data_IF_551325911512
#
_entry.id   IF_551325911512
#
_cell.length_a   1.000
_cell.length_b   1.000
_cell.length_c   1.000
_cell.angle_alpha   90.00
_cell.angle_beta   90.00
_cell.angle_gamma   90.00
#
_symmetry.space_group_name_H-M   'P 1'
#
loop_
_entity.id
_entity.type
_entity.pdbx_description
1 polymer ?
#
# COMPACT_ATOMS: atom_id res chain seq x y z
N UNK A 1 -39.62 5.67 31.79
CA UNK A 1 -38.66 4.52 32.57
C UNK A 1 -37.32 4.09 31.33
N UNK A 2 -36.79 5.34 31.42
CA UNK A 2 -35.65 5.35 30.63
C UNK A 2 -34.68 4.43 30.67
N UNK A 3 -33.72 3.68 29.88
CA UNK A 3 -33.61 2.53 29.56
C UNK A 3 -31.72 3.12 29.58
N UNK A 4 -31.18 3.54 30.51
CA UNK A 4 -29.77 3.66 30.37
C UNK A 4 -28.81 2.46 29.79
N UNK A 5 -27.99 2.84 28.77
CA UNK A 5 -27.23 2.12 28.17
C UNK A 5 -26.25 2.27 28.52
N UNK A 6 -25.42 1.29 29.16
CA UNK A 6 -24.01 1.27 29.75
C UNK A 6 -23.27 0.92 28.41
N UNK A 7 -22.21 1.72 28.44
CA UNK A 7 -21.17 1.27 27.38
C UNK A 7 -20.51 -0.22 27.31
N UNK A 8 -20.71 -1.18 26.23
CA UNK A 8 -19.70 -2.13 26.25
C UNK A 8 -18.29 -1.74 26.39
N UNK A 9 -17.50 -2.50 27.20
CA UNK A 9 -16.51 -2.50 27.50
C UNK A 9 -15.09 -3.30 26.86
N UNK A 10 -14.91 -2.88 26.05
CA UNK A 10 -14.11 -3.88 24.49
C UNK A 10 -12.90 -3.92 25.52
N UNK A 11 -12.90 -5.02 26.24
CA UNK A 11 -11.58 -5.62 26.67
C UNK A 11 -10.66 -6.00 25.16
N UNK A 12 -9.97 -5.05 24.48
CA UNK A 12 -8.55 -5.54 23.30
C UNK A 12 -7.51 -6.05 23.99
N UNK A 13 -7.20 -7.54 24.57
CA UNK A 13 -6.51 -8.24 24.98
C UNK A 13 -5.20 -8.20 23.57
N UNK A 14 -4.52 -7.35 23.42
CA UNK A 14 -3.27 -7.75 22.71
C UNK A 14 -2.29 -8.55 22.46
N UNK A 15 -2.42 -9.62 22.82
CA UNK A 15 -1.28 -10.74 22.61
C UNK A 15 -0.52 -10.37 21.25
N UNK A 16 0.78 -9.71 21.69
CA UNK A 16 2.08 -9.46 20.77
C UNK A 16 2.76 -10.65 21.13
N UNK A 17 2.83 -11.54 20.54
CA UNK A 17 4.37 -12.54 20.45
C UNK A 17 5.29 -11.69 20.57
N UNK A 18 6.58 -12.11 20.83
CA UNK A 18 7.80 -11.68 21.15
C UNK A 18 8.36 -11.60 19.32
N UNK A 19 8.77 -10.61 18.87
CA UNK A 19 9.16 -10.28 17.56
C UNK A 19 10.66 -9.67 18.02
N UNK A 20 12.03 -10.80 17.38
CA UNK A 20 13.23 -10.93 17.81
C UNK A 20 13.32 -9.04 16.98
N UNK A 21 14.17 -8.49 17.99
CA UNK A 21 14.35 -7.22 18.24
C UNK A 21 15.87 -7.17 17.64
N UNK A 22 15.80 -6.64 15.96
CA UNK A 22 16.68 -6.21 15.08
C UNK A 22 17.33 -4.91 15.05
N UNK A 23 18.52 -4.27 15.87
CA UNK A 23 19.08 -3.03 16.30
C UNK A 23 20.18 -2.36 14.74
N UNK A 24 19.02 -1.68 14.30
CA UNK A 24 19.97 -0.77 13.46
C UNK A 24 20.77 0.27 13.71
N UNK A 25 22.09 0.38 13.40
CA UNK A 25 22.63 1.61 14.12
C UNK A 25 22.82 2.69 12.93
N UNK A 26 21.87 4.23 12.78
CA UNK A 26 21.71 4.99 11.84
C UNK A 26 22.41 6.12 12.81
N UNK A 27 23.73 6.67 13.28
CA UNK A 27 23.71 7.63 13.74
C UNK A 27 22.91 9.13 13.36
N UNK A 28 22.16 9.51 14.07
CA UNK A 28 22.15 11.09 13.69
C UNK A 28 23.14 12.37 14.15
N UNK A 29 23.13 13.79 13.27
CA UNK A 29 23.23 14.37 14.22
C UNK A 29 24.02 15.23 15.13
N UNK A 30 22.95 14.72 16.25
CA UNK A 30 22.91 14.88 17.57
C UNK A 30 23.96 13.63 18.53
N UNK A 31 24.60 12.78 18.30
CA UNK A 31 24.90 11.69 18.90
C UNK A 31 23.84 10.98 19.39
N UNK A 32 22.78 11.10 19.61
CA UNK A 32 21.88 9.93 20.12
C UNK A 32 21.71 8.31 18.97
N UNK A 33 21.79 7.35 19.26
CA UNK A 33 21.34 6.51 18.27
C UNK A 33 20.13 5.83 18.55
N UNK A 34 19.88 6.32 16.58
CA UNK A 34 18.35 5.61 16.56
C UNK A 34 17.90 4.26 17.12
N UNK A 35 17.18 3.97 17.57
CA UNK A 35 16.74 2.61 17.79
C UNK A 35 15.35 2.77 17.82
N UNK A 36 14.73 1.32 17.14
CA UNK A 36 13.63 0.55 16.74
C UNK A 36 13.00 -0.33 17.34
N UNK A 37 11.81 -0.02 17.47
CA UNK A 37 11.06 -1.50 18.23
C UNK A 37 9.87 -1.76 17.38
N UNK A 38 9.54 -2.59 17.11
CA UNK A 38 8.41 -3.38 16.59
C UNK A 38 7.68 -4.04 17.47
N UNK A 39 6.40 -3.39 18.26
CA UNK A 39 5.20 -3.30 18.87
C UNK A 39 4.34 -4.46 17.81
N UNK A 40 4.17 -4.43 16.96
CA UNK A 40 3.26 -5.84 16.12
C UNK A 40 3.64 -5.93 14.65
N UNK A 41 3.87 -7.28 14.08
CA UNK A 41 4.06 -7.58 12.64
C UNK A 41 2.79 -8.17 12.45
N UNK A 42 1.84 -7.79 11.25
CA UNK A 42 0.43 -9.18 10.81
C UNK A 42 1.10 -9.03 8.88
N UNK A 43 0.26 -9.21 8.39
CA UNK A 43 0.58 -9.69 6.95
C UNK A 43 0.47 -8.38 6.01
N UNK A 44 -0.03 -7.31 6.68
CA UNK A 44 -0.65 -5.73 5.72
C UNK A 44 -0.56 -4.92 6.73
N UNK A 45 0.80 -5.28 7.57
CA UNK A 45 0.85 -4.14 8.96
C UNK A 45 1.52 -4.29 9.90
N UNK A 46 2.32 -3.29 9.87
CA UNK A 46 3.71 -2.74 10.55
C UNK A 46 3.38 -2.12 11.87
N UNK A 47 3.45 -2.26 13.08
CA UNK A 47 3.30 -1.00 13.71
C UNK A 47 5.14 -1.14 14.98
N UNK A 48 5.53 0.12 14.76
CA UNK A 48 6.82 0.22 15.27
C UNK A 48 7.15 1.38 15.84
N UNK A 49 7.76 1.42 16.77
CA UNK A 49 8.29 3.08 17.51
C UNK A 49 9.78 3.15 17.02
N UNK A 50 10.62 4.95 17.28
CA UNK A 50 11.43 4.85 16.46
C UNK A 50 11.88 6.07 17.20
N UNK A 51 13.07 5.83 18.08
CA UNK A 51 13.64 6.50 19.26
C UNK A 51 15.13 7.15 18.63
N UNK A 52 15.32 8.34 19.15
CA UNK A 52 16.92 8.68 18.79
C UNK A 52 16.41 10.23 17.39
N UNK A 53 15.84 10.53 17.11
CA UNK A 53 15.37 10.75 15.47
C UNK A 53 14.58 11.93 16.13
N UNK A 54 14.63 12.97 14.99
CA UNK A 54 14.06 14.25 14.82
C UNK A 54 12.63 14.47 14.41
N UNK A 55 11.69 14.93 14.55
CA UNK A 55 10.28 14.83 14.06
C UNK A 55 10.33 15.41 12.80
N UNK A 56 11.41 15.91 12.10
CA UNK A 56 12.00 16.01 10.74
C UNK A 56 12.04 14.79 9.70
N UNK A 57 12.84 14.06 10.66
CA UNK A 57 13.37 13.15 10.12
C UNK A 57 12.16 12.11 9.89
N UNK A 58 10.84 11.75 10.75
CA UNK A 58 9.74 11.06 11.10
C UNK A 58 8.73 11.36 9.76
N UNK A 59 8.60 12.86 9.57
CA UNK A 59 7.47 13.40 8.84
C UNK A 59 8.44 12.82 7.38
N UNK A 60 9.34 13.31 7.18
CA UNK A 60 10.28 13.19 5.81
C UNK A 60 10.24 11.58 5.34
N UNK A 61 10.10 10.57 6.60
CA UNK A 61 10.01 8.75 6.12
C UNK A 61 8.43 8.37 6.15
N UNK A 62 7.57 9.59 7.03
CA UNK A 62 6.15 9.66 6.20
C UNK A 62 5.90 9.74 4.97
N UNK A 63 6.25 10.73 4.62
CA UNK A 63 6.20 11.54 3.08
C UNK A 63 6.68 10.59 2.16
N UNK A 64 7.68 9.86 2.75
CA UNK A 64 8.85 8.88 1.89
C UNK A 64 7.56 7.62 1.45
N UNK A 65 6.96 7.19 2.45
CA UNK A 65 5.83 5.91 2.35
C UNK A 65 4.34 6.35 1.55
N UNK A 66 4.88 7.67 1.55
CA UNK A 66 3.07 7.67 1.31
C UNK A 66 3.18 7.88 -0.47
N UNK A 67 4.51 8.84 -0.65
CA UNK A 67 4.54 9.41 -1.81
C UNK A 67 5.57 8.89 -3.01
N UNK A 68 6.55 8.03 -2.95
CA UNK A 68 7.72 7.41 -3.40
C UNK A 68 7.78 5.91 -3.39
N UNK A 69 6.76 5.18 -2.85
CA UNK A 69 6.85 3.57 -2.56
C UNK A 69 5.88 3.98 -4.14
N UNK A 70 6.38 3.14 -4.94
CA UNK A 70 5.88 2.90 -6.62
C UNK A 70 4.91 1.54 -6.19
N UNK A 71 3.70 1.78 -6.77
CA UNK A 71 2.42 1.46 -6.48
C UNK A 71 2.22 0.87 -8.05
N UNK A 72 1.90 -0.54 -8.18
CA UNK A 72 1.36 -1.22 -9.57
C UNK A 72 -0.22 -1.15 -9.45
N UNK A 73 -0.55 -0.38 -10.44
CA UNK A 73 -2.35 0.36 -10.48
C UNK A 73 -2.31 0.30 -11.89
N UNK A 74 -4.23 0.43 -12.35
CA UNK A 74 -4.33 0.44 -13.70
C UNK A 74 -4.38 1.83 -14.12
N UNK A 75 -3.69 2.07 -15.33
CA UNK A 75 -3.62 3.21 -15.93
C UNK A 75 -4.51 3.11 -17.42
N UNK A 76 -4.28 2.63 -18.05
CA UNK A 76 -4.88 3.00 -19.44
C UNK A 76 -6.44 1.24 -19.42
N UNK A 77 -7.27 1.98 -19.54
CA UNK A 77 -8.33 0.91 -19.68
C UNK A 77 -9.07 1.32 -21.34
N UNK A 78 -9.29 0.23 -21.95
CA UNK A 78 -9.67 0.12 -23.10
C UNK A 78 -11.32 -0.48 -22.97
N UNK A 79 -12.85 0.18 -23.18
CA UNK A 79 -13.48 -0.29 -23.20
C UNK A 79 -13.88 -0.97 -25.43
N UNK A 80 -14.79 -1.94 -25.15
CA UNK A 80 -15.45 -2.59 -26.00
C UNK A 80 -16.64 -2.53 -26.07
N UNK A 81 -17.43 -2.73 -24.58
CA UNK A 81 -18.28 -2.41 -24.80
C UNK A 81 -19.28 -2.32 -23.26
N UNK A 82 -19.48 -1.24 -22.58
CA UNK A 82 -20.07 -1.09 -21.42
C UNK A 82 -21.43 -0.73 -21.38
N UNK A 83 -22.68 -1.58 -21.50
CA UNK A 83 -23.71 -1.29 -21.50
C UNK A 83 -24.43 -1.29 -20.18
N UNK A 84 -24.10 -1.18 -18.50
CA UNK A 84 -24.33 -0.71 -17.54
C UNK A 84 -24.54 0.72 -17.09
N UNK A 85 -25.16 0.36 -15.98
CA UNK A 85 -25.34 2.26 -15.92
C UNK A 85 -24.38 2.96 -15.14
N UNK A 86 -23.33 2.50 -15.07
CA UNK A 86 -22.14 3.30 -14.60
C UNK A 86 -21.52 3.77 -15.89
N UNK A 87 -20.99 4.68 -16.12
CA UNK A 87 -20.43 5.37 -16.94
C UNK A 87 -19.09 5.21 -16.88
N UNK A 88 -18.20 5.31 -17.95
CA UNK A 88 -17.01 4.67 -18.11
C UNK A 88 -16.00 5.39 -17.22
N UNK A 89 -16.51 6.62 -17.12
CA UNK A 89 -14.80 7.59 -16.09
C UNK A 89 -15.39 7.57 -15.24
N UNK A 90 -15.92 7.16 -14.69
CA UNK A 90 -16.58 6.31 -13.27
C UNK A 90 -16.26 5.05 -12.81
N UNK A 91 -16.10 4.07 -14.23
CA UNK A 91 -15.65 3.00 -13.58
C UNK A 91 -14.31 3.19 -13.36
N UNK A 92 -13.67 3.75 -14.97
CA UNK A 92 -12.30 3.96 -14.71
C UNK A 92 -11.56 4.80 -13.79
N UNK A 93 -12.01 5.80 -13.05
CA UNK A 93 -11.47 6.32 -11.88
C UNK A 93 -11.52 5.03 -10.86
N UNK A 94 -12.75 4.28 -10.73
CA UNK A 94 -12.91 3.31 -9.64
C UNK A 94 -11.37 1.73 -9.94
N UNK A 95 -11.39 1.52 -10.81
CA UNK A 95 -10.29 0.34 -11.26
C UNK A 95 -9.16 0.85 -11.08
N UNK A 96 -8.79 2.14 -11.49
CA UNK A 96 -7.38 2.84 -11.75
C UNK A 96 -6.92 2.92 -10.12
N UNK A 97 -7.74 3.13 -9.18
CA UNK A 97 -7.40 2.73 -8.03
C UNK A 97 -7.03 1.68 -7.03
N UNK A 98 -7.37 0.78 -7.97
CA UNK A 98 -7.20 -0.62 -7.60
C UNK A 98 -5.62 -1.09 -7.59
N UNK A 99 -4.84 -1.37 -6.11
CA UNK A 99 -3.18 -1.86 -6.62
C UNK A 99 -3.64 -3.66 -6.52
N UNK A 100 -2.44 -3.73 -7.43
CA UNK A 100 -1.98 -5.16 -7.97
C UNK A 100 -1.24 -5.67 -7.04
N UNK A 101 -0.96 -6.76 -6.96
CA UNK A 101 -0.11 -7.58 -6.37
C UNK A 101 0.89 -8.12 -7.40
N UNK A 102 2.28 -7.39 -7.21
CA UNK A 102 3.19 -7.50 -8.38
C UNK A 102 4.17 -8.41 -7.78
N UNK A 103 4.93 -9.56 -8.72
CA UNK A 103 5.96 -10.23 -8.55
C UNK A 103 7.21 -9.20 -8.52
N UNK A 104 7.71 -8.64 -7.51
CA UNK A 104 8.90 -7.68 -7.75
C UNK A 104 10.76 -7.88 -8.34
N UNK A 105 10.52 -9.26 -8.52
CA UNK A 105 11.53 -10.14 -9.15
C UNK A 105 11.48 -9.99 -10.83
N UNK A 106 10.31 -9.80 -11.27
CA UNK A 106 10.21 -10.30 -12.78
C UNK A 106 9.68 -9.15 -12.83
N UNK A 107 9.24 -7.76 -12.55
CA UNK A 107 8.45 -6.50 -12.65
C UNK A 107 9.94 -5.55 -13.03
N UNK A 108 9.72 -4.93 -13.87
CA UNK A 108 10.67 -3.27 -14.42
C UNK A 108 9.86 -2.33 -14.63
N UNK A 109 10.25 -1.27 -13.87
CA UNK A 109 9.40 -0.17 -14.11
C UNK A 109 9.34 0.29 -15.68
N UNK A 110 8.66 1.21 -16.30
CA UNK A 110 8.46 1.70 -17.86
C UNK A 110 9.39 2.07 -17.86
N UNK A 111 9.86 3.23 -16.66
CA UNK A 111 10.91 4.22 -17.17
C UNK A 111 12.45 3.29 -17.18
N UNK A 112 12.69 1.70 -16.57
CA UNK A 112 13.75 1.55 -16.66
C UNK A 112 13.78 0.38 -17.47
N UNK A 113 12.69 0.42 -18.40
CA UNK A 113 12.65 -0.60 -19.75
C UNK A 113 12.96 -0.51 -20.49
N UNK A 114 14.11 -1.60 -21.27
CA UNK A 114 14.97 -1.56 -22.38
C UNK A 114 14.26 -2.10 -23.45
N UNK A 115 12.85 -2.19 -23.65
CA UNK A 115 12.18 -2.29 -24.94
C UNK A 115 11.41 -1.38 -25.54
N UNK A 116 11.42 -0.45 -25.37
CA UNK A 116 11.25 0.94 -26.26
C UNK A 116 10.14 1.00 -27.07
N UNK A 117 8.62 0.20 -25.97
CA UNK A 117 7.54 -0.28 -27.00
C UNK A 117 6.72 0.70 -25.74
N UNK A 118 5.97 1.56 -27.02
CA UNK A 118 4.82 2.25 -26.55
C UNK A 118 3.66 1.80 -25.76
N UNK A 119 3.40 0.03 -25.85
CA UNK A 119 2.67 -0.25 -25.06
C UNK A 119 3.23 -1.12 -24.56
N UNK A 120 4.49 -1.14 -24.21
CA UNK A 120 5.09 -1.96 -22.94
C UNK A 120 5.15 -3.53 -23.38
N UNK A 121 6.29 -4.21 -22.65
CA UNK A 121 6.40 -5.59 -22.82
C UNK A 121 6.19 -6.59 -21.82
N UNK A 122 5.85 -7.52 -21.40
CA UNK A 122 5.56 -8.32 -20.26
C UNK A 122 6.01 -8.09 -19.07
N UNK A 123 7.55 -7.52 -19.15
CA UNK A 123 8.19 -7.23 -17.50
C UNK A 123 7.59 -5.79 -17.66
N UNK A 124 7.54 -4.90 -18.17
CA UNK A 124 7.03 -3.65 -17.84
C UNK A 124 5.62 -3.23 -17.81
N UNK A 125 4.58 -4.06 -17.86
CA UNK A 125 3.28 -4.26 -18.31
C UNK A 125 2.41 -5.34 -17.98
N UNK A 126 1.61 -5.54 -17.24
CA UNK A 126 0.62 -6.02 -17.43
C UNK A 126 -0.64 -5.69 -18.14
N UNK A 127 -1.55 -6.77 -19.20
CA UNK A 127 -2.52 -6.85 -19.59
C UNK A 127 -3.60 -7.72 -18.93
N UNK A 128 -5.00 -7.31 -18.69
CA UNK A 128 -5.69 -7.73 -17.61
C UNK A 128 -7.08 -7.46 -18.47
N UNK A 129 -7.83 -8.74 -18.77
CA UNK A 129 -9.60 -8.60 -19.17
C UNK A 129 -10.86 -9.04 -18.61
N UNK A 130 -11.46 -8.11 -18.42
CA UNK A 130 -12.63 -8.70 -17.55
C UNK A 130 -13.96 -8.81 -18.67
N UNK A 131 -15.02 -9.05 -18.84
CA UNK A 131 -16.08 -9.62 -19.17
C UNK A 131 -16.70 -10.31 -18.31
N UNK A 132 -18.12 -9.70 -18.35
CA UNK A 132 -19.22 -10.23 -17.58
C UNK A 132 -20.58 -9.94 -18.18
N UNK A 133 -21.42 -10.98 -17.85
CA UNK A 133 -22.71 -10.65 -18.92
C UNK A 133 -24.00 -11.33 -17.45
N UNK A 134 -24.63 -9.99 -17.40
CA UNK A 134 -25.76 -10.45 -16.60
C UNK A 134 -27.03 -11.21 -17.26
N UNK A 135 -27.41 -12.57 -17.13
CA UNK A 135 -29.08 -12.78 -17.38
C UNK A 135 -29.84 -12.18 -16.72
N UNK A 136 -30.49 -11.46 -17.03
CA UNK A 136 -31.57 -11.20 -16.58
C UNK A 136 -32.65 -12.51 -15.96
#
# INVERSE_FOLDING_TARGET
MEGSRKPHRFHTTAHASPVDVEVGDLRSRGGESLKTTIVSLTEDTIRFLVEGVDTAFTNALRRTMVSEVPTMTIEDIFYFDNSSLVPDEILANRIGFTPLKTDLDSYVLPEDCDCEAELGCPKCRAVLTMDTESTG
#
